data_IF_043428915357
#
_entry.id   IF_043428915357
#
_cell.length_a   1.000
_cell.length_b   1.000
_cell.length_c   1.000
_cell.angle_alpha   90.00
_cell.angle_beta   90.00
_cell.angle_gamma   90.00
#
_symmetry.space_group_name_H-M   'P 1'
#
loop_
_entity.id
_entity.type
_entity.pdbx_description
1 polymer ?
#
# COMPACT_ATOMS: atom_id res chain seq x y z
N UNK A 1 -12.56 15.16 0.63
CA UNK A 1 -12.57 15.21 -0.59
C UNK A 1 -11.38 14.32 -0.79
N UNK A 2 -10.05 14.69 -0.61
CA UNK A 2 -9.38 13.48 -1.19
C UNK A 2 -9.48 12.55 -0.87
N UNK A 3 -8.96 12.35 0.75
CA UNK A 3 -9.52 11.10 1.37
C UNK A 3 -10.31 10.36 0.73
N UNK A 4 -11.39 10.46 0.31
CA UNK A 4 -12.48 9.82 -0.21
C UNK A 4 -12.42 9.57 -0.87
N UNK A 5 -11.58 10.22 -1.94
CA UNK A 5 -11.79 9.68 -3.57
C UNK A 5 -10.30 8.68 -3.43
N UNK A 6 -9.30 8.82 -2.34
CA UNK A 6 -8.55 8.02 -2.33
C UNK A 6 -9.00 6.36 -1.71
N UNK A 7 -10.14 6.74 -0.48
CA UNK A 7 -10.75 5.38 -0.51
C UNK A 7 -11.35 4.68 -1.21
N UNK A 8 -12.53 5.63 -2.20
CA UNK A 8 -12.96 4.89 -3.37
C UNK A 8 -12.04 4.22 -4.38
N UNK A 9 -11.06 4.97 -4.60
CA UNK A 9 -9.92 4.19 -5.67
C UNK A 9 -9.81 2.74 -5.56
N UNK A 10 -9.53 2.53 -3.91
CA UNK A 10 -8.84 1.24 -3.36
C UNK A 10 -9.68 -0.06 -4.14
N UNK A 11 -11.24 0.40 -4.61
CA UNK A 11 -12.35 -0.21 -4.43
C UNK A 11 -12.71 -0.60 -5.63
N UNK A 12 -12.19 0.38 -6.64
CA UNK A 12 -12.69 0.35 -7.95
C UNK A 12 -11.11 -0.10 -8.95
N UNK A 13 -11.80 -1.13 -10.23
CA UNK A 13 -11.21 -1.97 -10.86
C UNK A 13 -10.24 -1.33 -11.80
N UNK A 14 -10.63 -0.06 -12.47
CA UNK A 14 -10.25 0.55 -13.44
C UNK A 14 -8.89 1.84 -12.76
N UNK A 15 -8.90 1.61 -11.27
CA UNK A 15 -7.79 2.65 -10.67
C UNK A 15 -6.89 1.93 -10.33
N UNK A 16 -6.00 2.31 -10.48
CA UNK A 16 -4.58 1.53 -10.52
C UNK A 16 -3.89 1.61 -8.84
N UNK A 17 -4.69 2.06 -7.67
CA UNK A 17 -4.43 2.43 -6.81
C UNK A 17 -4.53 1.13 -5.45
N UNK A 18 -3.43 1.07 -5.08
CA UNK A 18 -3.90 0.02 -3.92
C UNK A 18 -3.65 0.23 -2.48
N UNK A 19 -4.31 -0.36 -1.53
CA UNK A 19 -3.75 -0.18 -0.28
C UNK A 19 -3.51 -1.77 0.59
N UNK A 20 -2.71 -2.05 1.30
CA UNK A 20 -2.59 -3.43 2.22
C UNK A 20 -2.72 -3.00 4.09
N UNK A 21 -3.52 -4.01 4.50
CA UNK A 21 -3.13 -2.88 5.86
C UNK A 21 -2.59 -4.51 6.72
N UNK A 22 -1.84 -4.03 8.12
CA UNK A 22 -1.16 -5.17 8.69
C UNK A 22 -2.08 -5.12 9.74
N UNK A 23 -2.64 -6.15 9.82
CA UNK A 23 -3.91 -6.55 10.91
C UNK A 23 -3.34 -7.20 12.10
N UNK A 24 -3.34 -7.37 13.61
CA UNK A 24 -2.81 -8.47 14.61
C UNK A 24 -4.09 -8.43 15.66
N UNK A 25 -4.39 -9.40 16.17
CA UNK A 25 -5.60 -9.49 17.49
C UNK A 25 -6.63 -8.39 17.31
N UNK A 26 -6.97 -8.47 15.99
CA UNK A 26 -8.41 -7.84 15.71
C UNK A 26 -7.91 -5.64 15.18
N UNK A 27 -6.54 -5.57 15.93
CA UNK A 27 -6.27 -4.37 15.30
C UNK A 27 -5.59 -3.65 14.28
N UNK A 28 -5.78 -2.95 13.88
CA UNK A 28 -4.42 -2.65 12.47
C UNK A 28 -3.56 -1.85 13.20
N UNK A 29 -2.28 -2.45 12.49
CA UNK A 29 -1.01 -2.44 13.26
C UNK A 29 0.08 -1.45 12.03
N UNK A 30 -0.64 -1.21 11.06
CA UNK A 30 0.12 -0.32 9.83
C UNK A 30 -0.70 -0.44 9.06
N UNK A 31 -0.25 0.03 7.12
CA UNK A 31 -1.03 0.34 5.93
C UNK A 31 0.32 0.68 5.18
N UNK A 32 0.07 0.24 4.05
CA UNK A 32 0.90 0.93 2.61
C UNK A 32 -0.40 0.98 2.22
N UNK A 33 0.04 1.89 1.19
CA UNK A 33 -0.46 2.51 -0.16
C UNK A 33 0.61 2.34 -1.40
N UNK A 34 0.05 1.70 -2.57
CA UNK A 34 0.81 1.60 -3.44
C UNK A 34 0.28 1.90 -5.23
N UNK A 35 0.80 2.44 -5.65
CA UNK A 35 0.01 2.18 -7.30
C UNK A 35 1.65 2.26 -8.76
N UNK A 36 0.72 2.16 -9.68
CA UNK A 36 1.23 1.53 -10.70
C UNK A 36 0.87 2.71 -11.88
N UNK A 37 2.13 3.13 -12.57
CA UNK A 37 1.78 3.95 -13.79
C UNK A 37 3.24 4.16 -14.64
N UNK A 38 2.83 4.47 -15.64
CA UNK A 38 3.54 3.83 -17.13
C UNK A 38 5.25 4.49 -17.14
N UNK A 39 5.86 4.23 -17.17
CA UNK A 39 6.97 4.84 -17.36
C UNK A 39 7.43 5.45 -19.20
N UNK A 40 8.55 6.26 -19.32
CA UNK A 40 9.03 6.71 -20.52
C UNK A 40 10.27 6.42 -20.83
N UNK A 41 11.02 5.28 -19.92
CA UNK A 41 12.09 4.88 -19.97
C UNK A 41 12.08 3.19 -19.61
N UNK A 42 10.95 2.49 -19.44
CA UNK A 42 10.67 1.22 -18.89
C UNK A 42 9.33 1.18 -20.20
N UNK A 43 9.33 -0.39 -20.52
CA UNK A 43 8.17 -1.03 -21.12
C UNK A 43 6.89 -1.83 -19.96
N UNK A 44 7.70 -2.41 -19.16
CA UNK A 44 6.59 -2.41 -17.79
C UNK A 44 6.43 -1.19 -16.93
N UNK A 45 5.13 -1.04 -16.74
CA UNK A 45 4.71 0.02 -15.54
C UNK A 45 5.40 -0.30 -13.90
N UNK A 46 6.03 0.94 -13.61
CA UNK A 46 6.85 0.88 -12.22
C UNK A 46 5.06 0.58 -10.91
N UNK A 47 5.63 0.12 -10.19
CA UNK A 47 5.15 -0.11 -8.96
C UNK A 47 5.74 1.06 -7.94
N UNK A 48 5.25 2.15 -7.95
CA UNK A 48 5.45 2.90 -6.49
C UNK A 48 4.71 3.27 -4.99
N UNK A 49 5.42 2.65 -3.90
CA UNK A 49 5.19 2.81 -2.93
C UNK A 49 5.12 3.58 -2.34
N UNK A 50 3.71 4.44 -1.93
CA UNK A 50 3.54 5.80 -2.00
C UNK A 50 3.93 6.30 -0.43
N UNK A 51 2.95 5.28 0.35
CA UNK A 51 2.81 5.64 1.66
C UNK A 51 3.34 3.89 2.64
N UNK A 52 3.75 4.50 3.34
CA UNK A 52 4.22 3.29 4.69
C UNK A 52 3.95 3.69 6.37
N UNK A 53 3.25 3.59 6.68
CA UNK A 53 2.95 3.49 8.16
C UNK A 53 2.74 2.56 8.95
N UNK A 54 3.41 2.82 10.23
CA UNK A 54 3.00 1.38 11.21
C UNK A 54 3.10 2.00 12.53
N UNK A 55 2.12 1.70 13.38
CA UNK A 55 1.57 2.12 14.76
C UNK A 55 2.96 2.27 15.51
N UNK A 56 2.83 3.59 16.33
CA UNK A 56 4.30 3.63 17.18
C UNK A 56 4.07 2.69 18.12
N UNK A 57 3.12 1.85 18.63
CA UNK A 57 3.50 1.48 19.49
C UNK A 57 4.22 -0.34 18.71
N UNK A 58 3.98 -0.33 17.15
CA UNK A 58 4.06 -1.77 16.91
C UNK A 58 5.43 -1.27 16.09
N UNK A 59 6.36 -0.09 15.66
CA UNK A 59 7.75 -0.32 15.39
C UNK A 59 8.44 -0.66 15.90
N UNK A 60 9.40 -1.41 15.30
CA UNK A 60 10.88 -2.13 15.51
C UNK A 60 10.05 -3.78 15.60
N UNK A 61 8.66 -4.26 15.16
CA UNK A 61 8.29 -5.58 15.20
C UNK A 61 8.30 -6.09 13.94
N UNK A 62 8.99 -5.58 12.61
CA UNK A 62 8.55 -6.03 11.47
C UNK A 62 7.71 -5.88 10.69
N UNK A 63 6.50 -4.86 11.34
CA UNK A 63 5.12 -4.83 10.55
C UNK A 63 5.50 -3.94 9.11
N UNK A 64 6.49 -3.01 8.85
CA UNK A 64 6.39 -2.17 7.86
C UNK A 64 7.84 -3.01 6.82
N UNK A 65 8.30 -4.41 6.89
CA UNK A 65 8.95 -4.82 5.89
C UNK A 65 7.93 -5.65 5.67
N UNK A 66 6.74 -6.19 6.49
CA UNK A 66 5.89 -7.47 6.14
C UNK A 66 4.97 -6.52 5.47
N UNK A 67 4.84 -5.55 5.39
CA UNK A 67 3.88 -4.75 4.58
C UNK A 67 4.24 -4.78 2.87
N UNK A 68 5.83 -4.21 2.91
CA UNK A 68 6.63 -3.69 1.62
C UNK A 68 6.63 -5.55 1.13
N UNK A 69 7.02 -6.68 1.72
CA UNK A 69 6.85 -8.27 1.11
C UNK A 69 5.31 -8.48 0.53
N UNK A 70 4.05 -7.68 1.01
CA UNK A 70 3.00 -8.31 0.77
C UNK A 70 2.87 -7.40 -0.31
N UNK A 71 3.31 -6.42 -0.62
CA UNK A 71 3.50 -5.52 -2.20
C UNK A 71 4.36 -6.21 -3.10
N UNK A 72 5.38 -7.06 -2.84
CA UNK A 72 5.86 -7.67 -3.68
C UNK A 72 5.26 -9.05 -4.06
N UNK A 73 4.62 -9.64 -3.57
CA UNK A 73 3.46 -10.48 -3.85
C UNK A 73 2.48 -10.28 -4.08
N UNK A 74 2.15 -8.88 -4.58
CA UNK A 74 0.88 -8.47 -5.46
C UNK A 74 1.02 -7.98 -6.35
N UNK A 75 2.41 -7.28 -6.82
CA UNK A 75 2.93 -6.46 -7.96
C UNK A 75 3.47 -7.80 -9.17
#
# INVERSE_FOLDING_TARGET
EITQMTWSRFFDAYEPVHALVAEGEGQLLGLVHYLFHRSTTAIAPNCYLQDLFTTQASRGKGIGRALIEGVYERA
#
